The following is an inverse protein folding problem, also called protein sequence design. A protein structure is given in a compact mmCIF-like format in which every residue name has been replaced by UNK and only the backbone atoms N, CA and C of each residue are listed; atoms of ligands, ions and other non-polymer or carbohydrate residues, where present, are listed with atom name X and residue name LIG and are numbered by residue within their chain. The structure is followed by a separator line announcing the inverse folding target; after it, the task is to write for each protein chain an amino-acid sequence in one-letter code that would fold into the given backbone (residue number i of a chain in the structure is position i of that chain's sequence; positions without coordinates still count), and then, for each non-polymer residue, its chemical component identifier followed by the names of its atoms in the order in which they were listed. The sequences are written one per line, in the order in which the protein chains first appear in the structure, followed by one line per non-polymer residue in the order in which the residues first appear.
data_IF_498097166811
#
_entry.id   IF_498097166811
#
_cell.length_a   1.000
_cell.length_b   1.000
_cell.length_c   1.000
_cell.angle_alpha   90.00
_cell.angle_beta   90.00
_cell.angle_gamma   90.00
#
_symmetry.space_group_name_H-M   'P 1'
#
loop_
_entity.id
_entity.type
_entity.pdbx_description
1 polymer ?
#
# COMPACT_ATOMS: atom_id res chain seq x y z
N UNK A 1 17.82 7.82 -19.51
CA UNK A 1 18.44 8.83 -18.05
C UNK A 1 17.97 9.40 -17.44
N UNK A 2 17.20 9.98 -16.65
CA UNK A 2 15.84 10.47 -15.95
C UNK A 2 17.02 11.90 -14.72
N UNK A 3 16.32 12.89 -15.52
CA UNK A 3 16.65 14.25 -14.57
C UNK A 3 15.68 14.18 -13.21
N UNK A 4 16.60 13.49 -12.03
CA UNK A 4 15.85 13.55 -11.01
C UNK A 4 16.83 14.21 -9.87
N UNK A 5 17.85 14.65 -10.14
CA UNK A 5 18.63 15.19 -9.29
C UNK A 5 19.15 16.85 -9.20
N UNK A 6 17.86 17.50 -9.33
CA UNK A 6 17.69 18.69 -9.23
C UNK A 6 16.82 19.15 -8.61
N UNK A 7 16.82 18.61 -7.57
CA UNK A 7 16.23 18.96 -5.74
C UNK A 7 16.71 19.87 -4.97
N UNK A 8 16.80 21.24 -5.20
CA UNK A 8 17.64 22.11 -4.41
C UNK A 8 17.66 22.07 -2.92
N UNK A 9 16.48 21.88 -2.24
CA UNK A 9 16.42 21.37 -0.70
C UNK A 9 17.29 20.02 -0.25
N UNK A 10 17.92 19.03 -1.24
CA UNK A 10 18.84 18.05 -0.32
C UNK A 10 19.77 18.85 -0.32
N UNK A 11 20.75 17.95 1.15
CA UNK A 11 21.50 18.35 2.02
C UNK A 11 22.65 17.58 1.18
N UNK A 12 24.17 18.21 1.44
CA UNK A 12 25.14 17.75 0.58
C UNK A 12 24.77 15.79 0.80
N UNK A 13 24.98 15.36 1.65
CA UNK A 13 24.90 13.68 2.32
C UNK A 13 23.94 13.35 1.80
N UNK A 14 22.60 13.85 1.31
CA UNK A 14 21.52 13.43 0.75
C UNK A 14 22.11 12.95 -0.47
N UNK A 15 22.48 13.99 -1.31
CA UNK A 15 22.57 13.77 -2.80
C UNK A 15 24.42 13.08 -3.07
N UNK A 16 24.75 12.74 -2.06
CA UNK A 16 25.65 11.90 -1.96
C UNK A 16 25.44 10.46 -1.81
N UNK A 17 24.15 10.57 -1.00
CA UNK A 17 23.68 9.01 -0.85
C UNK A 17 22.85 8.78 -2.36
N UNK A 18 21.90 9.51 -2.81
CA UNK A 18 21.00 9.49 -3.83
C UNK A 18 22.26 9.19 -5.49
N UNK A 19 23.20 9.73 -5.19
CA UNK A 19 23.44 9.25 -6.73
C UNK A 19 24.73 8.31 -6.30
N UNK A 20 25.18 7.58 -5.01
CA UNK A 20 25.41 6.30 -4.83
C UNK A 20 24.58 5.14 -5.06
N UNK A 21 23.14 5.77 -4.29
CA UNK A 21 21.90 4.76 -4.73
C UNK A 21 21.84 4.38 -6.18
N UNK A 22 21.76 5.77 -7.20
CA UNK A 22 21.48 5.54 -8.68
C UNK A 22 22.67 4.89 -9.08
N UNK A 23 23.90 5.24 -9.16
CA UNK A 23 25.47 4.77 -9.16
C UNK A 23 25.04 3.07 -9.22
N UNK A 24 25.02 2.65 -7.70
CA UNK A 24 25.14 1.06 -7.24
C UNK A 24 23.93 0.19 -8.21
N UNK A 25 22.71 1.22 -8.68
CA UNK A 25 21.82 0.18 -9.17
C UNK A 25 21.90 0.18 -10.62
N UNK A 26 22.44 -0.84 -11.24
CA UNK A 26 22.44 -1.57 -12.54
C UNK A 26 21.55 -2.23 -12.66
N UNK A 27 20.17 -1.87 -13.13
CA UNK A 27 18.88 -2.07 -13.68
C UNK A 27 19.19 -3.78 -14.38
N UNK A 28 20.23 -4.32 -14.64
CA UNK A 28 20.53 -5.10 -15.77
C UNK A 28 21.18 -6.22 -14.78
N UNK A 29 21.82 -5.78 -13.61
CA UNK A 29 22.57 -6.91 -12.58
C UNK A 29 22.04 -7.64 -11.46
N UNK A 30 20.88 -7.45 -11.76
CA UNK A 30 19.80 -8.31 -10.42
C UNK A 30 20.37 -9.59 -10.68
N UNK A 31 21.01 -10.27 -9.54
CA UNK A 31 21.13 -11.74 -8.86
C UNK A 31 20.08 -12.46 -9.37
N UNK A 32 20.44 -14.04 -10.43
CA UNK A 32 19.68 -15.14 -10.69
C UNK A 32 18.94 -15.29 -9.30
N UNK A 33 17.62 -16.07 -9.47
CA UNK A 33 17.08 -16.17 -7.73
C UNK A 33 18.13 -17.86 -7.45
N UNK A 34 18.66 -18.32 -7.90
CA UNK A 34 19.49 -19.24 -7.87
C UNK A 34 20.70 -18.79 -6.73
N UNK A 35 21.31 -17.28 -7.56
CA UNK A 35 22.19 -16.78 -6.29
C UNK A 35 21.58 -16.45 -4.89
N UNK A 36 20.43 -15.50 -5.13
CA UNK A 36 19.82 -15.07 -4.02
C UNK A 36 19.14 -15.91 -3.17
N UNK A 37 19.16 -17.72 -3.49
CA UNK A 37 19.05 -18.42 -2.51
C UNK A 37 20.12 -19.41 -2.04
N UNK A 38 21.17 -18.80 -2.88
CA UNK A 38 22.59 -19.65 -2.15
C UNK A 38 23.11 -18.24 -1.05
N UNK A 39 22.58 -16.64 -1.42
CA UNK A 39 22.99 -15.57 -0.39
C UNK A 39 22.47 -16.32 0.56
N UNK A 40 21.13 -16.44 0.39
CA UNK A 40 20.04 -16.83 2.08
C UNK A 40 20.67 -17.93 2.74
N UNK A 41 21.27 -18.91 1.96
CA UNK A 41 21.59 -19.84 2.82
C UNK A 41 23.08 -20.30 3.41
N UNK A 42 23.92 -19.45 2.92
CA UNK A 42 24.83 -19.44 2.98
C UNK A 42 25.43 -18.05 3.79
N UNK A 43 24.63 -17.38 3.66
CA UNK A 43 24.81 -15.86 4.53
C UNK A 43 26.30 -15.04 4.57
N UNK A 44 26.00 -14.94 5.66
CA UNK A 44 28.17 -13.98 5.12
C UNK A 44 29.18 -15.21 4.75
N UNK A 45 28.93 -15.94 4.47
CA UNK A 45 29.75 -17.46 4.01
C UNK A 45 29.99 -17.80 3.14
N UNK A 46 29.00 -17.14 2.49
CA UNK A 46 28.48 -16.92 0.53
C UNK A 46 30.15 -15.92 0.02
N UNK A 47 30.67 -16.20 -0.89
CA UNK A 47 31.84 -15.82 -1.31
C UNK A 47 31.32 -14.69 -2.10
N UNK A 48 30.34 -14.14 -2.63
CA UNK A 48 30.05 -12.88 -3.23
C UNK A 48 29.11 -12.06 -2.24
N UNK A 49 29.31 -12.83 -0.87
CA UNK A 49 28.46 -11.79 0.16
C UNK A 49 28.47 -10.18 0.00
N UNK A 50 29.64 -9.99 -0.09
CA UNK A 50 30.16 -8.04 0.26
C UNK A 50 29.23 -7.92 -1.35
N UNK A 51 29.46 -7.93 -2.21
CA UNK A 51 29.49 -7.91 -3.87
C UNK A 51 27.78 -7.55 -3.76
N UNK A 52 27.67 -8.56 -3.42
CA UNK A 52 25.96 -8.81 -3.82
C UNK A 52 25.07 -8.18 -2.96
N UNK A 53 25.56 -8.12 -1.45
CA UNK A 53 24.49 -8.21 -0.56
C UNK A 53 24.11 -6.25 -0.88
N UNK A 54 24.93 -5.24 -1.13
CA UNK A 54 24.47 -3.86 -1.10
C UNK A 54 23.42 -3.79 -2.47
N UNK A 55 23.53 -4.35 -3.67
CA UNK A 55 22.17 -4.34 -4.72
C UNK A 55 21.07 -5.06 -3.67
N UNK A 56 21.03 -6.57 -3.37
CA UNK A 56 19.97 -7.54 -2.94
C UNK A 56 19.54 -6.36 -1.41
N UNK A 57 19.86 -5.37 -0.60
CA UNK A 57 19.65 -4.51 -0.04
C UNK A 57 18.33 -3.70 -0.55
N UNK A 58 19.57 -2.85 -2.04
CA UNK A 58 18.70 -1.52 -2.44
C UNK A 58 17.38 -1.91 -3.67
N UNK A 59 17.72 -3.37 -3.90
CA UNK A 59 16.59 -3.59 -4.76
C UNK A 59 15.21 -4.12 -4.47
N UNK A 60 14.66 -3.44 -4.16
CA UNK A 60 13.21 -4.17 -3.26
C UNK A 60 12.63 -5.87 -3.70
N UNK A 61 12.87 -6.04 -4.99
CA UNK A 61 12.64 -7.76 -5.64
C UNK A 61 13.77 -8.24 -4.96
N UNK A 62 14.89 -8.23 -4.92
CA UNK A 62 15.55 -9.30 -4.31
C UNK A 62 16.07 -9.19 -2.83
N UNK A 63 15.95 -8.31 -2.37
CA UNK A 63 15.80 -7.91 -0.62
C UNK A 63 14.56 -9.20 -0.38
N UNK A 64 13.04 -8.99 -0.86
CA UNK A 64 11.95 -9.57 -0.88
C UNK A 64 12.51 -11.27 -0.93
N UNK A 65 12.70 -11.69 -2.20
CA UNK A 65 13.36 -13.19 -2.76
C UNK A 65 14.00 -13.50 -1.55
N UNK A 66 15.41 -12.73 -0.73
CA UNK A 66 16.32 -13.28 -0.16
C UNK A 66 15.80 -12.94 1.63
N UNK A 67 14.61 -12.55 1.95
CA UNK A 67 13.97 -12.60 3.01
C UNK A 67 12.93 -13.96 2.67
N UNK A 68 12.24 -14.07 2.02
CA UNK A 68 11.43 -15.45 1.73
C UNK A 68 12.48 -16.86 1.92
N UNK A 69 13.54 -16.95 1.21
CA UNK A 69 13.92 -17.93 1.18
C UNK A 69 15.02 -18.09 2.31
N UNK A 70 15.27 -17.07 3.61
CA UNK A 70 15.54 -17.33 4.69
C UNK A 70 14.74 -17.66 5.57
N UNK A 71 13.26 -17.21 5.18
CA UNK A 71 12.39 -18.07 6.29
C UNK A 71 11.93 -19.31 5.92
N UNK A 72 12.17 -19.80 4.49
CA UNK A 72 11.80 -21.13 4.59
C UNK A 72 12.94 -21.91 4.90
N UNK A 73 14.30 -21.60 4.50
CA UNK A 73 15.25 -22.23 5.36
C UNK A 73 15.38 -22.21 6.74
N UNK A 74 14.76 -21.48 7.15
CA UNK A 74 14.26 -21.69 9.02
C UNK A 74 13.43 -22.42 9.85
N UNK A 75 12.21 -22.71 8.54
CA UNK A 75 11.53 -23.68 8.68
C UNK A 75 11.91 -24.80 9.35
N UNK A 76 11.54 -25.19 10.27
CA UNK A 76 11.61 -26.76 11.31
C UNK A 76 11.71 -27.70 10.12
N UNK A 77 12.62 -28.46 9.58
CA UNK A 77 12.44 -29.40 8.75
C UNK A 77 11.92 -30.67 10.01
N UNK A 78 10.90 -31.59 9.49
CA UNK A 78 10.10 -32.82 10.04
C UNK A 78 11.09 -33.17 10.24
N UNK A 79 11.33 -33.39 11.82
CA UNK A 79 12.70 -34.93 11.98
C UNK A 79 11.91 -35.88 12.16
N UNK A 80 12.28 -36.48 10.77
CA UNK A 80 11.65 -38.25 10.64
C UNK A 80 12.71 -38.31 12.15
N UNK A 81 11.69 -38.73 12.94
CA UNK A 81 11.78 -40.03 13.91
C UNK A 81 11.98 -41.41 13.60
N UNK A 82 13.34 -41.76 13.77
CA UNK A 82 13.40 -42.81 13.28
C UNK A 82 13.06 -43.76 14.22
N UNK A 83 11.87 -44.65 14.03
CA UNK A 83 11.84 -45.63 15.14
C UNK A 83 12.99 -46.24 16.04
N UNK A 84 13.35 -46.24 17.31
CA UNK A 84 14.38 -46.19 17.79
C UNK A 84 14.29 -48.00 17.96
N UNK A 85 14.92 -48.58 17.04
CA UNK A 85 15.18 -49.61 16.63
C UNK A 85 15.87 -50.45 17.97
N UNK A 86 16.04 -51.54 18.68
CA UNK A 86 16.51 -51.98 19.72
C UNK A 86 17.93 -52.10 19.15
N UNK A 87 19.68 -52.12 19.51
CA UNK A 87 20.79 -51.73 19.07
C UNK A 87 20.97 -53.22 18.61
N UNK A 88 20.47 -54.04 20.28
CA UNK A 88 20.52 -55.64 19.81
C UNK A 88 20.39 -56.46 18.60
N UNK A 89 19.79 -56.12 17.95
CA UNK A 89 19.82 -56.52 16.48
C UNK A 89 20.68 -55.94 15.26
N UNK A 90 21.58 -55.14 15.43
CA UNK A 90 22.65 -54.63 14.83
C UNK A 90 24.06 -55.40 15.04
N UNK A 91 24.20 -56.40 15.58
CA UNK A 91 25.38 -56.96 15.76
C UNK A 91 25.63 -58.09 14.77
N UNK A 92 24.77 -58.56 13.98
CA UNK A 92 25.13 -59.92 13.41
C UNK A 92 24.29 -59.55 12.20
N UNK A 93 23.56 -58.55 11.56
CA UNK A 93 22.82 -58.80 10.67
C UNK A 93 23.40 -57.35 9.69
N UNK A 94 24.37 -56.36 10.46
CA UNK A 94 24.70 -55.11 10.02
C UNK A 94 25.46 -54.65 9.04
N UNK A 95 25.91 -55.52 8.44
CA UNK A 95 27.08 -55.42 7.23
C UNK A 95 25.91 -55.36 5.68
N UNK A 96 25.54 -56.32 5.53
CA UNK A 96 24.63 -56.76 4.20
C UNK A 96 23.12 -56.19 4.45
N UNK A 97 23.12 -55.85 6.00
CA UNK A 97 21.74 -54.25 6.00
C UNK A 97 22.45 -53.01 5.45
N UNK A 98 23.08 -52.71 6.07
CA UNK A 98 23.92 -51.05 5.85
C UNK A 98 24.43 -50.95 4.26
N UNK A 99 24.46 -52.52 3.70
CA UNK A 99 24.95 -51.87 2.26
C UNK A 99 23.64 -52.20 1.47
N UNK A 100 22.87 -52.80 1.59
CA UNK A 100 21.32 -53.27 0.96
C UNK A 100 20.87 -51.72 1.02
N UNK A 101 20.54 -51.12 2.38
CA UNK A 101 20.12 -49.61 2.84
C UNK A 101 20.89 -48.56 2.13
N UNK A 102 22.93 -48.48 1.83
CA UNK A 102 22.99 -47.85 1.54
C UNK A 102 22.68 -47.89 -0.12
N UNK A 103 22.67 -48.77 -0.91
CA UNK A 103 21.95 -49.44 -2.19
C UNK A 103 20.32 -48.90 -2.44
N UNK A 104 19.39 -48.81 -1.22
CA UNK A 104 18.72 -48.32 -1.41
C UNK A 104 18.01 -46.88 -1.36
N UNK A 105 19.05 -46.31 -0.45
CA UNK A 105 18.72 -44.68 -0.26
C UNK A 105 18.85 -44.20 -1.71
N UNK A 106 18.42 -43.22 -1.85
CA UNK A 106 18.46 -42.84 -3.81
C UNK A 106 19.77 -42.10 -3.28
N UNK A 107 20.47 -42.35 -4.50
CA UNK A 107 21.87 -41.60 -4.84
C UNK A 107 21.36 -40.14 -4.83
N UNK A 108 22.15 -39.36 -4.03
CA UNK A 108 22.22 -38.16 -3.56
C UNK A 108 21.49 -37.29 -4.79
N UNK A 109 22.18 -37.22 -5.91
CA UNK A 109 21.95 -36.62 -7.00
C UNK A 109 20.88 -37.01 -8.21
N UNK A 110 19.98 -38.09 -7.67
CA UNK A 110 18.79 -38.08 -8.98
C UNK A 110 17.65 -37.73 -8.61
N UNK A 111 17.70 -37.56 -7.26
CA UNK A 111 16.17 -37.02 -6.17
C UNK A 111 15.71 -35.69 -6.10
N UNK A 112 16.50 -34.87 -7.11
CA UNK A 112 16.38 -33.58 -6.86
C UNK A 112 15.54 -33.08 -8.03
N UNK A 113 14.74 -33.41 -8.85
CA UNK A 113 13.60 -33.16 -9.82
C UNK A 113 12.55 -33.26 -9.30
N UNK A 114 12.34 -33.74 -8.36
CA UNK A 114 10.34 -33.24 -7.81
C UNK A 114 11.06 -31.82 -7.47
N UNK A 115 10.16 -30.92 -8.04
CA UNK A 115 10.41 -29.25 -7.15
C UNK A 115 9.59 -30.00 -5.81
N UNK A 116 10.48 -29.86 -4.79
CA UNK A 116 9.80 -29.18 -3.22
C UNK A 116 8.41 -29.22 -2.95
N UNK A 117 7.46 -29.17 -2.62
CA UNK A 117 6.23 -28.65 -2.55
C UNK A 117 6.52 -27.11 -1.96
N UNK A 118 7.04 -26.73 -1.72
CA UNK A 118 7.83 -25.23 -1.01
C UNK A 118 8.13 -24.75 -2.09
N UNK A 119 8.80 -25.15 -2.91
CA UNK A 119 9.44 -24.49 -4.40
C UNK A 119 8.18 -24.05 -5.55
N UNK A 120 7.55 -25.54 -5.20
CA UNK A 120 6.05 -25.49 -6.46
C UNK A 120 5.65 -24.35 -5.79
N UNK A 121 5.30 -23.91 -4.60
CA UNK A 121 4.21 -23.14 -4.04
C UNK A 121 5.17 -21.52 -4.17
N UNK A 122 6.37 -21.76 -4.25
CA UNK A 122 7.37 -20.33 -4.48
C UNK A 122 6.89 -19.88 -5.42
N UNK A 123 7.19 -20.99 -6.62
CA UNK A 123 7.11 -20.55 -8.18
C UNK A 123 5.65 -20.16 -8.25
N UNK A 124 4.49 -21.08 -7.98
CA UNK A 124 3.69 -20.39 -8.16
C UNK A 124 3.22 -19.24 -7.50
N UNK A 125 3.76 -18.88 -6.54
CA UNK A 125 3.33 -17.06 -5.62
C UNK A 125 4.41 -16.34 -6.65
N UNK A 126 5.35 -16.90 -7.28
CA UNK A 126 6.20 -15.83 -8.05
C UNK A 126 5.61 -15.47 -9.49
N UNK A 127 4.51 -16.81 -9.72
CA UNK A 127 4.32 -16.43 -11.01
C UNK A 127 3.17 -15.91 -11.16
N UNK A 128 1.93 -16.19 -9.95
CA UNK A 128 1.16 -14.95 -9.28
C UNK A 128 1.19 -14.13 -9.14
N UNK A 129 2.85 -13.60 -8.64
CA UNK A 129 3.10 -12.69 -8.45
C UNK A 129 3.49 -11.64 -9.52
N UNK A 130 4.05 -12.67 -10.81
CA UNK A 130 4.60 -12.16 -12.03
C UNK A 130 3.25 -11.75 -13.20
N UNK A 131 2.20 -12.45 -12.81
CA UNK A 131 0.90 -12.11 -13.72
C UNK A 131 0.49 -10.72 -12.56
N UNK A 132 0.72 -10.30 -11.55
CA UNK A 132 0.60 -8.98 -10.98
C UNK A 132 1.90 -8.08 -11.76
N UNK A 133 3.05 -8.73 -12.20
CA UNK A 133 4.21 -8.07 -11.35
C UNK A 133 4.14 -7.30 -13.22
N UNK A 134 3.93 -5.47 -13.25
CA UNK A 134 4.51 -4.68 -14.26
C UNK A 134 5.93 -5.52 -14.55
N UNK A 135 5.67 -5.61 -15.79
CA UNK A 135 7.32 -5.89 -16.64
C UNK A 135 7.23 -4.56 -16.90
N UNK A 136 8.93 -4.45 -17.07
CA UNK A 136 9.30 -2.81 -17.03
C UNK A 136 8.83 -2.15 -17.66
N UNK A 137 8.20 -2.10 -19.17
CA UNK A 137 7.62 -1.56 -20.17
C UNK A 137 6.36 -1.61 -20.48
N UNK A 138 5.40 -2.63 -19.37
CA UNK A 138 3.88 -2.47 -19.80
C UNK A 138 3.37 -3.28 -18.37
N UNK A 139 2.42 -2.69 -17.93
CA UNK A 139 1.40 -2.84 -16.93
C UNK A 139 0.55 -3.82 -17.56
N UNK A 140 0.42 -4.90 -17.08
CA UNK A 140 -0.83 -5.87 -17.53
C UNK A 140 -1.51 -6.03 -16.88
N UNK A 141 -2.98 -6.10 -16.76
CA UNK A 141 -3.82 -6.41 -16.41
C UNK A 141 -4.80 -7.53 -16.85
N UNK A 142 -4.37 -8.74 -16.52
CA UNK A 142 -4.67 -10.11 -17.55
C UNK A 142 -3.78 -10.10 -18.60
N UNK A 143 -3.99 -10.31 -19.29
CA UNK A 143 -3.23 -10.20 -21.35
C UNK A 143 -3.57 -9.13 -21.55
N UNK A 144 -3.98 -7.95 -21.03
CA UNK A 144 -3.88 -6.99 -21.57
C UNK A 144 -2.89 -5.68 -21.36
N UNK A 145 -2.56 -4.87 -21.84
CA UNK A 145 -1.51 -3.68 -21.64
C UNK A 145 -2.47 -2.53 -21.49
N UNK A 146 -1.75 -1.99 -20.31
CA UNK A 146 -2.43 -0.71 -19.51
C UNK A 146 -1.65 0.70 -21.19
N UNK A 147 -2.90 1.35 -21.51
CA UNK A 147 -2.05 2.45 -21.94
C UNK A 147 -1.08 3.43 -20.82
N UNK A 148 -0.16 3.96 -21.53
CA UNK A 148 1.10 4.59 -20.69
C UNK A 148 0.39 5.46 -19.61
N UNK A 149 -0.44 6.14 -19.69
CA UNK A 149 -1.15 6.83 -18.29
C UNK A 149 -1.45 5.79 -17.50
N UNK A 150 -2.23 5.03 -17.36
CA UNK A 150 -3.18 3.90 -16.44
C UNK A 150 -1.94 2.75 -16.10
N UNK A 151 -1.07 2.88 -16.99
CA UNK A 151 0.43 2.45 -16.72
C UNK A 151 0.96 2.74 -15.35
N UNK A 152 1.16 3.92 -15.75
CA UNK A 152 1.57 5.10 -14.46
C UNK A 152 1.03 4.99 -13.31
N UNK A 153 -0.17 5.40 -13.15
CA UNK A 153 -1.33 5.45 -12.68
C UNK A 153 -1.07 3.94 -11.19
N UNK A 154 -1.12 2.73 -12.12
CA UNK A 154 -0.49 1.83 -10.82
C UNK A 154 0.53 1.38 -10.63
N UNK A 155 1.19 2.35 -11.34
CA UNK A 155 2.74 1.40 -10.87
C UNK A 155 3.06 2.64 -9.87
N UNK A 156 2.72 3.87 -9.56
CA UNK A 156 2.43 4.26 -8.74
C UNK A 156 2.06 4.16 -7.20
N UNK A 157 1.20 3.05 -7.26
CA UNK A 157 0.47 2.59 -6.19
C UNK A 157 1.93 1.42 -5.91
N UNK A 158 2.56 0.67 -6.13
CA UNK A 158 3.31 -0.24 -6.07
C UNK A 158 4.74 0.96 -5.35
N UNK A 159 5.36 1.79 -6.18
CA UNK A 159 6.39 2.62 -5.50
C UNK A 159 6.05 3.05 -4.15
N UNK A 160 6.82 2.45 -3.16
CA UNK A 160 6.80 2.58 -1.81
C UNK A 160 6.71 4.06 -1.81
N UNK A 161 6.00 4.96 -0.70
CA UNK A 161 5.78 6.37 -0.71
C UNK A 161 7.38 6.18 0.19
N UNK A 162 8.18 7.65 -0.24
CA UNK A 162 9.45 7.54 0.97
C UNK A 162 9.63 7.28 2.56
N UNK A 163 10.53 6.68 2.62
CA UNK A 163 10.13 5.98 3.99
C UNK A 163 9.32 7.50 5.28
N UNK A 164 8.63 6.87 5.33
CA UNK A 164 7.48 8.34 5.89
C UNK A 164 7.82 8.33 7.38
N UNK A 165 8.04 9.07 7.98
CA UNK A 165 7.67 9.17 9.44
C UNK A 165 6.83 8.34 9.94
N UNK A 166 7.02 7.64 11.60
CA UNK A 166 5.46 7.59 11.82
C UNK A 166 5.26 8.63 12.53
N UNK A 167 4.18 9.16 12.23
CA UNK A 167 3.66 10.07 12.63
C UNK A 167 2.64 9.81 13.54
N UNK A 168 2.64 10.04 14.78
CA UNK A 168 1.30 9.63 15.67
C UNK A 168 0.24 10.78 15.57
N UNK A 169 -1.05 10.23 15.55
CA UNK A 169 -2.09 11.22 15.53
C UNK A 169 -1.84 12.27 16.83
N UNK A 170 -2.55 13.42 16.61
CA UNK A 170 -2.08 14.48 17.74
C UNK A 170 -3.26 14.43 19.05
N UNK A 171 -2.61 14.19 19.67
CA UNK A 171 -3.68 14.47 21.32
C UNK A 171 -5.07 14.90 20.81
N UNK A 172 -5.03 15.70 20.26
CA UNK A 172 -7.08 16.73 20.12
C UNK A 172 -7.66 15.69 18.69
N UNK A 173 -7.17 14.70 18.43
CA UNK A 173 -7.29 14.34 17.16
C UNK A 173 -8.72 13.01 17.91
N UNK A 174 -8.10 12.28 19.20
CA UNK A 174 -9.27 11.60 20.03
C UNK A 174 -10.70 12.52 20.39
N UNK A 175 -10.29 13.96 20.23
CA UNK A 175 -11.38 14.66 20.90
C UNK A 175 -12.23 15.08 19.47
N UNK A 176 -11.87 15.15 18.80
CA UNK A 176 -12.42 15.38 17.13
C UNK A 176 -14.22 14.96 17.11
N UNK A 177 -14.60 15.38 16.77
CA UNK A 177 -16.30 14.70 16.08
C UNK A 177 -15.84 14.04 15.31
N UNK A 178 -16.08 12.88 14.57
CA UNK A 178 -16.24 11.69 13.83
C UNK A 178 -16.88 12.07 12.05
N UNK A 179 -15.98 12.32 11.35
CA UNK A 179 -16.84 12.97 10.05
C UNK A 179 -16.55 11.71 9.53
N UNK A 180 -17.99 11.76 8.67
CA UNK A 180 -18.31 10.30 8.17
C UNK A 180 -18.75 10.45 6.66
N UNK A 181 -19.37 11.63 6.35
CA UNK A 181 -19.48 11.68 4.93
C UNK A 181 -19.32 13.82 4.44
N UNK A 182 -18.71 13.71 3.18
CA UNK A 182 -17.64 13.06 2.01
C UNK A 182 -16.71 12.44 3.52
N UNK A 183 -16.46 10.92 2.72
CA UNK A 183 -15.28 10.42 3.58
C UNK A 183 -13.66 11.33 3.79
N UNK A 184 -13.82 11.61 4.92
CA UNK A 184 -12.99 12.65 5.24
C UNK A 184 -11.37 12.47 4.85
N UNK A 185 -11.43 11.05 4.69
CA UNK A 185 -9.75 9.78 4.19
C UNK A 185 -9.77 10.69 2.38
N UNK A 186 -11.04 11.52 2.23
CA UNK A 186 -10.71 11.55 0.50
C UNK A 186 -10.65 12.95 0.25
N UNK A 187 -9.41 13.41 -0.44
CA UNK A 187 -9.00 14.93 -0.99
C UNK A 187 -10.45 15.51 -2.33
N UNK A 188 -10.41 14.52 -2.41
CA UNK A 188 -11.44 14.67 -3.57
C UNK A 188 -12.58 13.58 -3.59
N UNK A 189 -14.07 14.67 -4.39
CA UNK A 189 -15.17 13.74 -4.10
C UNK A 189 -15.77 13.59 -5.83
N UNK A 190 -16.94 12.68 -6.15
CA UNK A 190 -17.20 12.43 -7.47
C UNK A 190 -18.79 13.90 -7.29
N UNK A 191 -19.39 13.03 -6.94
CA UNK A 191 -20.67 13.73 -5.91
C UNK A 191 -20.51 15.61 -6.35
N UNK A 192 -21.47 16.01 -7.00
CA UNK A 192 -21.90 17.61 -6.34
C UNK A 192 -22.96 17.41 -5.70
N UNK A 193 -23.78 16.59 -4.97
CA UNK A 193 -24.43 16.62 -4.41
C UNK A 193 -24.49 16.01 -3.06
N UNK A 194 -23.52 16.29 -2.08
CA UNK A 194 -23.05 14.95 -1.23
C UNK A 194 -24.02 15.21 0.16
N UNK A 195 -24.09 14.16 0.53
CA UNK A 195 -24.97 13.98 2.08
C UNK A 195 -23.92 14.51 3.12
N UNK A 196 -23.76 15.32 3.98
CA UNK A 196 -22.81 15.31 4.55
C UNK A 196 -23.36 15.30 6.38
N UNK A 197 -22.36 14.01 6.88
CA UNK A 197 -22.93 13.50 8.24
C UNK A 197 -21.81 13.66 8.64
N UNK A 198 -21.71 13.43 10.24
CA UNK A 198 -21.08 13.14 11.16
C UNK A 198 -21.60 12.32 12.81
N UNK A 199 -20.82 11.76 13.33
CA UNK A 199 -21.23 11.55 14.58
C UNK A 199 -22.34 12.16 15.71
N UNK A 200 -22.87 11.44 16.29
CA UNK A 200 -23.44 11.75 17.44
C UNK A 200 -22.77 11.64 18.57
N UNK A 201 -22.75 12.62 19.43
CA UNK A 201 -22.30 12.69 20.74
C UNK A 201 -23.38 13.26 22.04
N UNK A 202 -22.85 11.80 23.04
CA UNK A 202 -24.22 12.35 24.07
C UNK A 202 -24.09 13.15 24.85
N UNK A 203 -25.53 14.36 25.15
CA UNK A 203 -25.44 15.19 25.72
C UNK A 203 -25.23 16.12 24.70
N UNK A 204 -25.72 16.24 23.37
CA UNK A 204 -25.47 17.04 22.38
C UNK A 204 -26.67 17.87 22.41
N UNK A 205 -26.60 18.94 22.51
CA UNK A 205 -27.81 19.75 22.08
C UNK A 205 -28.42 20.09 20.76
N UNK A 206 -27.49 20.61 19.71
CA UNK A 206 -27.41 21.06 18.76
C UNK A 206 -26.11 20.86 17.85
N UNK A 207 -25.96 21.58 16.67
CA UNK A 207 -24.90 21.42 15.99
C UNK A 207 -24.26 22.55 15.02
N UNK A 208 -23.05 23.66 15.26
CA UNK A 208 -22.86 24.64 14.34
C UNK A 208 -22.35 23.87 12.81
N UNK A 209 -23.28 24.28 11.85
CA UNK A 209 -22.54 23.83 10.69
C UNK A 209 -22.23 24.88 9.71
N UNK A 210 -21.01 24.90 9.04
CA UNK A 210 -20.21 25.72 8.40
C UNK A 210 -19.77 24.94 6.66
N UNK A 211 -20.13 25.18 5.75
CA UNK A 211 -19.31 25.15 4.36
C UNK A 211 -18.73 26.36 3.79
N UNK A 212 -17.84 26.68 3.06
CA UNK A 212 -17.14 27.12 2.43
C UNK A 212 -16.86 26.97 1.40
N UNK A 213 -16.14 27.51 0.02
CA UNK A 213 -16.01 27.31 -0.89
C UNK A 213 -14.48 28.30 -1.30
N UNK A 214 -13.61 27.66 -2.48
CA UNK A 214 -12.81 28.00 -2.91
C UNK A 214 -12.59 28.04 -4.39
N UNK A 215 -12.20 28.33 -5.19
CA UNK A 215 -11.59 28.13 -6.75
C UNK A 215 -10.73 27.24 -6.72
N UNK A 216 -10.27 26.34 -7.27
CA UNK A 216 -8.95 25.76 -7.11
C UNK A 216 -7.85 25.65 -7.52
N UNK A 217 -8.15 27.23 -7.36
CA UNK A 217 -6.51 27.78 -7.44
C UNK A 217 -5.84 28.35 -5.97
N UNK A 218 -6.54 27.93 -4.89
CA UNK A 218 -6.38 28.60 -3.86
C UNK A 218 -6.43 27.69 -2.84
N UNK A 219 -6.04 28.28 -1.38
CA UNK A 219 -5.08 28.64 -0.63
C UNK A 219 -3.88 27.93 0.19
N UNK A 220 -2.96 28.42 0.04
CA UNK A 220 -2.23 28.79 1.42
C UNK A 220 -2.66 30.11 2.03
N UNK A 221 -3.45 31.10 1.19
CA UNK A 221 -3.95 32.54 1.33
C UNK A 221 -4.70 32.70 0.88
N UNK A 222 -6.03 32.08 0.30
CA UNK A 222 -7.21 32.66 -0.04
C UNK A 222 -8.34 33.10 0.47
N UNK A 223 -9.15 33.97 0.19
CA UNK A 223 -10.09 33.97 0.80
C UNK A 223 -11.05 32.46 0.12
N UNK A 224 -11.53 32.14 1.50
CA UNK A 224 -12.93 31.78 1.70
C UNK A 224 -13.86 31.86 1.03
N UNK A 225 -15.00 31.51 0.14
CA UNK A 225 -16.79 32.23 0.67
C UNK A 225 -17.40 31.64 1.03
N UNK A 226 -18.21 32.06 2.30
CA UNK A 226 -19.11 31.46 2.96
C UNK A 226 -20.73 30.95 2.07
N UNK A 227 -21.44 29.82 1.90
CA UNK A 227 -22.13 29.32 1.40
C UNK A 227 -22.82 28.65 2.27
N UNK A 228 -22.92 28.28 3.50
CA UNK A 228 -23.91 28.00 4.32
C UNK A 228 -23.15 28.17 5.91
N UNK A 229 -23.79 28.67 6.43
CA UNK A 229 -24.09 28.70 8.48
C UNK A 229 -25.13 28.50 9.38
N UNK A 230 -25.24 27.43 9.74
CA UNK A 230 -26.32 27.45 10.29
C UNK A 230 -26.47 26.50 11.72
N UNK A 231 -27.49 26.38 12.03
CA UNK A 231 -27.37 25.26 13.80
C UNK A 231 -28.56 24.43 13.44
N UNK A 232 -28.38 23.33 13.32
CA UNK A 232 -29.25 21.83 13.60
C UNK A 232 -28.87 21.13 14.65
N UNK A 233 -29.70 20.42 14.62
CA UNK A 233 -30.39 18.88 15.78
C UNK A 233 -30.00 17.72 14.72
N UNK A 234 -30.00 18.03 13.86
CA UNK A 234 -29.84 16.75 12.71
C UNK A 234 -27.98 16.34 12.95
N UNK A 235 -27.72 14.78 12.76
CA UNK A 235 -26.50 14.92 12.46
C UNK A 235 -25.97 14.76 10.84
N UNK A 236 -26.90 15.41 10.21
CA UNK A 236 -26.17 15.88 8.46
C UNK A 236 -26.96 16.84 8.16
N UNK A 237 -26.60 17.50 7.03
CA UNK A 237 -26.73 18.33 6.15
C UNK A 237 -27.31 17.60 4.93
N UNK A 238 -27.90 18.10 3.73
CA UNK A 238 -28.18 18.12 2.58
C UNK A 238 -28.35 19.41 1.93
N UNK A 239 -27.37 19.40 0.90
CA UNK A 239 -27.39 20.86 -0.21
C UNK A 239 -28.75 21.12 -0.59
N UNK A 240 -29.89 22.22 -0.49
CA UNK A 240 -31.20 22.44 -1.30
C UNK A 240 -30.87 21.83 -2.60
N UNK A 241 -32.66 21.91 -2.61
CA UNK A 241 -33.36 21.17 -3.73
C UNK A 241 -32.27 22.23 -5.25
N UNK A 242 -32.10 21.57 -5.98
CA UNK A 242 -31.36 22.14 -6.70
C UNK A 242 -30.08 23.64 -6.99
N UNK A 243 -29.50 23.18 -5.94
CA UNK A 243 -28.22 23.71 -5.64
C UNK A 243 -27.38 22.30 -5.63
N UNK A 244 -26.11 22.48 -6.30
CA UNK A 244 -24.87 21.57 -6.65
C UNK A 244 -23.64 22.48 -6.39
N UNK A 245 -23.05 21.64 -5.76
CA UNK A 245 -21.64 22.30 -5.55
C UNK A 245 -21.00 21.95 -7.24
N UNK A 246 -20.06 23.15 -7.36
CA UNK A 246 -19.09 23.29 -8.58
C UNK A 246 -18.41 22.25 -8.74
N UNK A 247 -17.90 21.38 -9.86
CA UNK A 247 -16.79 20.63 -10.06
C UNK A 247 -15.37 21.55 -10.40
N UNK A 248 -14.28 20.97 -9.90
CA UNK A 248 -13.08 21.88 -9.76
C UNK A 248 -12.81 22.70 -8.37
N UNK A 249 -13.83 22.92 -7.96
CA UNK A 249 -13.63 23.86 -7.10
C UNK A 249 -13.26 23.31 -5.42
N UNK A 250 -12.42 24.02 -4.62
CA UNK A 250 -12.26 22.94 -3.05
C UNK A 250 -13.33 23.57 -2.30
N UNK A 251 -13.55 23.03 -1.47
CA UNK A 251 -14.61 22.82 0.03
C UNK A 251 -13.75 23.10 0.70
N UNK A 252 -14.30 23.82 2.17
CA UNK A 252 -14.19 22.84 3.37
C UNK A 252 -15.26 23.37 4.15
N UNK A 253 -15.61 22.44 5.52
CA UNK A 253 -16.83 21.97 5.81
C UNK A 253 -16.28 21.92 7.31
N UNK A 254 -16.80 22.40 8.02
CA UNK A 254 -16.69 22.46 9.77
C UNK A 254 -17.38 22.18 10.44
N UNK A 255 -18.13 21.49 11.40
CA UNK A 255 -18.82 20.70 12.27
C UNK A 255 -18.71 21.22 14.17
N UNK A 256 -19.27 21.67 14.53
CA UNK A 256 -18.88 21.96 16.06
C UNK A 256 -20.63 21.48 17.07
N UNK A 257 -20.43 20.32 17.70
CA UNK A 257 -21.30 20.23 18.65
C UNK A 257 -21.31 21.12 19.72
N UNK A 258 -22.60 20.71 20.59
CA UNK A 258 -22.67 22.13 21.80
C UNK A 258 -23.55 21.51 22.40
N UNK A 259 -23.32 21.24 24.08
CA UNK A 259 -23.51 21.12 25.02
C UNK A 259 -24.14 22.39 25.96
N UNK A 260 -24.99 22.27 26.56
CA UNK A 260 -25.02 23.96 27.82
C UNK A 260 -24.48 25.17 27.33
N UNK A 261 -24.98 25.49 25.33
CA UNK A 261 -24.39 26.87 25.42
C UNK A 261 -22.82 26.42 24.99
N UNK A 262 -22.12 25.30 25.40
CA UNK A 262 -20.52 25.49 24.82
C UNK A 262 -20.55 24.37 23.89
N UNK A 263 -19.34 24.85 22.93
CA UNK A 263 -18.69 23.84 21.87
C UNK A 263 -18.01 22.58 22.90
N UNK A 264 -18.14 21.91 22.70
CA UNK A 264 -17.59 19.93 23.17
C UNK A 264 -16.62 19.44 22.56
N UNK A 265 -17.19 19.49 20.74
CA UNK A 265 -16.32 18.93 19.87
C UNK A 265 -16.36 19.46 18.75
N UNK A 266 -14.95 19.46 18.27
CA UNK A 266 -15.48 20.52 16.44
C UNK A 266 -14.69 19.49 15.97
N UNK A 267 -15.14 19.36 14.22
CA UNK A 267 -14.12 18.83 13.50
C UNK A 267 -14.12 19.63 11.96
N UNK A 268 -13.01 19.25 10.92
CA UNK A 268 -12.92 20.30 9.89
C UNK A 268 -12.77 19.18 8.65
N UNK A 269 -13.41 19.23 7.70
CA UNK A 269 -12.97 18.52 6.48
C UNK A 269 -12.65 19.56 5.78
N UNK A 270 -11.70 19.34 4.65
CA UNK A 270 -11.03 19.63 2.91
C UNK A 270 -11.60 18.81 1.72
N UNK A 271 -12.16 19.17 1.24
CA UNK A 271 -12.36 18.03 -0.17
C UNK A 271 -12.61 18.90 -1.62
N UNK A 272 -11.85 18.61 -3.19
CA UNK A 272 -12.78 18.96 -3.95
C UNK A 272 -13.59 18.36 -4.74
N UNK A 273 -14.57 18.93 -5.35
CA UNK A 273 -15.21 18.55 -6.43
C UNK A 273 -14.53 17.96 -7.78
N UNK A 274 -14.41 16.63 -8.01
CA UNK A 274 -13.99 16.16 -9.27
C UNK A 274 -13.90 16.86 -10.38
N UNK A 275 -13.57 17.50 -11.37
CA UNK A 275 -13.34 18.14 -12.72
C UNK A 275 -14.47 16.76 -13.65
N UNK A 276 -14.89 17.52 -14.74
CA UNK A 276 -15.60 16.71 -16.08
C UNK A 276 -14.54 15.53 -16.58
N UNK A 277 -13.27 15.87 -16.94
CA UNK A 277 -12.19 14.70 -17.46
C UNK A 277 -12.04 13.91 -16.48
N UNK A 278 -11.73 14.03 -15.31
CA UNK A 278 -11.55 13.29 -13.63
C UNK A 278 -12.65 12.05 -13.49
N UNK A 279 -13.97 13.05 -13.67
CA UNK A 279 -15.35 11.58 -13.88
C UNK A 279 -14.76 10.90 -14.30
N UNK A 280 -14.89 11.08 -16.01
CA UNK A 280 -14.99 10.55 -17.12
C UNK A 280 -13.57 9.39 -16.64
N UNK A 281 -12.48 9.60 -16.50
CA UNK A 281 -11.43 8.94 -15.74
C UNK A 281 -11.93 7.80 -14.98
N UNK A 282 -12.37 8.00 -13.86
CA UNK A 282 -13.27 7.22 -13.14
C UNK A 282 -14.78 6.41 -13.18
N UNK A 283 -15.31 6.85 -14.04
CA UNK A 283 -16.26 5.83 -15.05
C UNK A 283 -15.49 4.99 -16.48
N UNK A 284 -14.31 5.66 -16.64
CA UNK A 284 -13.69 4.55 -17.13
C UNK A 284 -13.56 3.31 -16.42
N UNK A 285 -12.58 3.40 -15.55
CA UNK A 285 -12.07 2.81 -14.66
C UNK A 285 -12.88 1.86 -13.68
N UNK A 286 -14.01 2.35 -13.64
CA UNK A 286 -15.18 1.60 -13.33
C UNK A 286 -16.05 0.60 -14.31
N UNK A 287 -16.18 0.99 -15.59
CA UNK A 287 -16.53 0.00 -16.57
C UNK A 287 -15.59 -0.96 -16.79
N UNK A 288 -13.98 -0.82 -16.63
CA UNK A 288 -12.95 -1.36 -16.69
C UNK A 288 -13.03 -3.16 -15.51
N UNK A 289 -13.29 -2.81 -14.84
CA UNK A 289 -14.06 -3.57 -13.93
C UNK A 289 -13.11 -4.03 -13.02
N UNK A 290 -11.86 -3.78 -13.31
CA UNK A 290 -10.75 -3.70 -12.59
C UNK A 290 -10.26 -3.01 -11.29
N UNK A 291 -10.50 -3.79 -9.86
CA UNK A 291 -9.99 -3.53 -8.44
C UNK A 291 -8.90 -2.41 -8.53
N UNK A 292 -7.64 -3.25 -8.85
CA UNK A 292 -6.19 -2.05 -9.15
C UNK A 292 -6.52 -1.20 -9.87
N UNK A 293 -7.25 -0.99 -11.35
CA UNK A 293 -7.18 0.14 -11.99
C UNK A 293 -7.67 0.98 -11.33
N UNK A 294 -9.40 0.53 -10.82
CA UNK A 294 -9.93 1.88 -10.06
C UNK A 294 -9.56 2.30 -8.73
N UNK A 295 -8.64 1.23 -8.06
CA UNK A 295 -7.70 2.31 -6.90
C UNK A 295 -6.70 2.96 -7.32
N UNK A 296 -6.29 2.66 -8.54
CA UNK A 296 -4.91 3.68 -9.19
C UNK A 296 -5.45 4.70 -9.56
N UNK A 297 -6.19 5.06 -9.94
CA UNK A 297 -7.56 6.38 -10.24
C UNK A 297 -7.86 6.94 -9.26
N UNK A 298 -8.19 6.43 -7.71
CA UNK A 298 -8.82 6.78 -6.78
C UNK A 298 -7.47 7.53 -6.32
N UNK A 299 -6.47 6.46 -6.23
CA UNK A 299 -5.27 7.57 -5.55
C UNK A 299 -4.68 8.25 -6.34
N UNK A 300 -4.29 8.33 -7.33
CA UNK A 300 -4.34 9.85 -8.44
C UNK A 300 -4.55 10.74 -7.89
N UNK A 301 -6.23 10.56 -8.22
CA UNK A 301 -6.83 12.01 -7.59
C UNK A 301 -7.74 12.04 -6.40
N UNK A 302 -6.54 11.34 -5.46
CA UNK A 302 -6.78 12.13 -4.02
C UNK A 302 -7.93 11.18 -3.44
N UNK A 303 -9.00 10.54 -3.77
CA UNK A 303 -9.84 9.80 -3.11
C UNK A 303 -9.36 8.59 -2.22
N UNK A 304 -8.65 8.65 -1.66
CA UNK A 304 -7.89 7.75 -0.63
C UNK A 304 -8.40 6.71 -0.06
N UNK A 305 -9.88 6.73 0.34
CA UNK A 305 -10.60 6.28 1.75
C UNK A 305 -10.70 5.21 0.28
N UNK A 306 -11.49 4.78 -0.73
CA UNK A 306 -12.15 4.88 -1.64
C UNK A 306 -10.96 3.87 -2.38
N UNK A 307 -9.43 4.34 -2.47
CA UNK A 307 -8.46 3.49 -3.22
C UNK A 307 -8.20 2.24 -2.19
N UNK A 308 -8.46 2.49 -0.79
CA UNK A 308 -7.65 1.83 0.05
C UNK A 308 -9.05 0.83 0.04
N UNK A 309 -10.22 0.94 -0.08
CA UNK A 309 -11.45 0.17 0.32
C UNK A 309 -11.03 -0.91 -1.46
N UNK A 310 -10.58 -0.05 -2.29
CA UNK A 310 -10.98 -1.21 -3.69
C UNK A 310 -9.69 -2.23 -3.49
N UNK A 311 -8.63 -1.75 -3.00
CA UNK A 311 -7.45 -2.75 -2.76
C UNK A 311 -7.74 -3.70 -1.47
N UNK A 312 -8.80 -3.54 -0.77
CA UNK A 312 -8.90 -4.36 0.26
C UNK A 312 -9.64 -5.67 -0.45
N UNK A 313 -10.52 -5.04 -1.64
CA UNK A 313 -11.37 -6.44 -2.14
C UNK A 313 -10.37 -7.45 -3.12
N UNK A 314 -9.10 -6.28 -3.56
CA UNK A 314 -7.63 -7.01 -4.25
C UNK A 314 -7.57 -8.07 -3.55
N UNK A 315 -7.32 -7.33 -2.37
CA UNK A 315 -6.48 -8.37 -0.90
C UNK A 315 -7.72 -9.72 -0.75
N UNK A 316 -8.42 -9.32 -0.45
CA UNK A 316 -9.32 -10.06 -0.31
C UNK A 316 -9.37 -11.59 -1.59
N UNK A 317 -9.45 -11.24 -2.48
CA UNK A 317 -9.43 -11.79 -3.75
C UNK A 317 -8.15 -12.83 -3.86
N UNK A 318 -6.96 -11.99 -3.39
CA UNK A 318 -5.57 -12.42 -3.19
C UNK A 318 -5.27 -12.60 -2.15
N UNK A 319 -5.23 -13.46 -0.86
CA UNK A 319 -4.58 -13.42 0.18
C UNK A 319 -3.08 -14.07 0.06
N UNK A 320 -2.43 -13.15 0.65
CA UNK A 320 -0.71 -13.38 0.42
C UNK A 320 -0.03 -13.03 -0.60
N UNK A 321 -0.54 -12.37 -1.33
CA UNK A 321 -0.06 -11.65 -2.69
C UNK A 321 0.37 -10.34 -2.28
N UNK A 322 1.99 -10.45 -2.53
CA UNK A 322 2.72 -9.27 -1.55
C UNK A 322 2.18 -8.26 -2.45
N UNK A 323 2.34 -8.17 -3.62
CA UNK A 323 1.95 -6.62 -4.47
C UNK A 323 0.22 -6.19 -4.06
N UNK A 324 -0.56 -6.77 -3.61
CA UNK A 324 -1.63 -6.15 -3.47
C UNK A 324 -1.60 -5.63 -1.75
N UNK A 325 -0.88 -6.65 -1.21
CA UNK A 325 -0.32 -6.18 0.56
C UNK A 325 0.03 -4.42 0.28
N UNK A 326 1.42 -4.81 -0.34
CA UNK A 326 2.07 -3.34 -0.70
C UNK A 326 1.35 -2.67 -1.18
N UNK A 327 0.38 -2.47 -1.97
CA UNK A 327 -0.60 -1.48 -2.25
C UNK A 327 -1.47 -0.67 -1.28
N UNK A 328 -2.03 -2.06 -0.89
CA UNK A 328 -3.27 -1.51 0.15
C UNK A 328 -2.12 -0.75 1.24
N UNK A 329 -1.07 -1.10 1.61
CA UNK A 329 -0.31 0.00 2.44
C UNK A 329 0.28 0.99 2.39
N UNK A 330 0.49 1.24 0.63
CA UNK A 330 1.19 2.16 0.33
C UNK A 330 -0.27 3.46 0.34
N UNK A 331 -1.52 2.82 -0.11
CA UNK A 331 -2.85 3.46 0.11
C UNK A 331 -2.94 4.12 1.41
N UNK A 332 -2.94 2.92 2.36
CA UNK A 332 -3.41 3.69 3.95
C UNK A 332 -2.42 4.52 4.44
N UNK A 333 -0.93 4.81 3.88
CA UNK A 333 -0.36 5.62 4.42
C UNK A 333 -0.31 7.08 3.90
N UNK A 334 -0.50 6.98 2.48
CA UNK A 334 -1.24 8.09 2.14
C UNK A 334 -2.54 8.76 2.46
N UNK A 335 -3.65 8.23 2.70
CA UNK A 335 -5.19 8.35 3.75
C UNK A 335 -4.61 8.82 5.05
N UNK A 336 -3.49 7.95 5.84
CA UNK A 336 -3.52 8.75 6.96
C UNK A 336 -2.67 10.08 6.90
N UNK A 337 -1.64 10.39 6.50
CA UNK A 337 -1.11 11.31 6.22
C UNK A 337 -2.35 12.47 5.52
N UNK A 338 -3.09 12.38 4.68
CA UNK A 338 -4.48 13.14 4.31
C UNK A 338 -5.05 13.33 5.44
N UNK A 339 -5.57 12.58 6.23
CA UNK A 339 -6.21 12.68 7.39
C UNK A 339 -5.11 13.50 8.42
N UNK A 340 -4.02 13.55 8.70
CA UNK A 340 -3.04 14.31 9.80
C UNK A 340 -2.83 15.42 9.48
N UNK A 341 -2.50 15.70 8.13
CA UNK A 341 -2.24 17.45 7.81
C UNK A 341 -3.73 17.83 6.99
N UNK A 342 -4.84 17.34 6.79
CA UNK A 342 -5.93 18.12 6.51
C UNK A 342 -6.78 18.33 7.21
N UNK A 343 -6.41 18.17 8.70
CA UNK A 343 -7.43 18.80 9.54
C UNK A 343 -6.50 19.85 10.56
N UNK A 344 -6.61 21.18 10.27
CA UNK A 344 -6.50 22.25 11.57
C UNK A 344 -6.47 22.10 12.57
N UNK A 345 -5.64 22.27 13.56
CA UNK A 345 -6.70 22.43 15.06
C UNK A 345 -7.53 22.88 14.85
N UNK A 346 -9.07 22.80 15.77
CA UNK A 346 -9.84 24.16 15.84
C UNK A 346 -8.75 25.13 17.08
N UNK A 347 -9.24 26.29 16.21
CA UNK A 347 -8.72 27.17 17.16
C UNK A 347 -9.77 27.74 17.90
#
# INVERSE_FOLDING_TARGET
MARWIENPDWTPIERQLAERVQRAVPEDDCPALAEVMALAAQGRRHPAWRERMPHVVLCPACLRAYREAREALAAPRPVWRWPRLPLRWVATAGIAALAALCLMLPRPHEAVTEEHPIVARLRARLDAARDLLIRTDAVLLGDRALPGELAEMVRALFVSPDRLPRIEPPAWWSRALALLSPAPGNAAIVETRPVFRWGTEQGVHYYSFLLESAEEAAPARGAWERLFDFLTHQPWFELPSGMELMRGYCYRWRVQAWRDGRAVRAAESQFRVLRPDEVALVEQARAEGEPVLLAAVYHRLGMYADAVSALAQVRAANPGVLAAELAHWNARQRLNRHLWFGFAAPQ
#
